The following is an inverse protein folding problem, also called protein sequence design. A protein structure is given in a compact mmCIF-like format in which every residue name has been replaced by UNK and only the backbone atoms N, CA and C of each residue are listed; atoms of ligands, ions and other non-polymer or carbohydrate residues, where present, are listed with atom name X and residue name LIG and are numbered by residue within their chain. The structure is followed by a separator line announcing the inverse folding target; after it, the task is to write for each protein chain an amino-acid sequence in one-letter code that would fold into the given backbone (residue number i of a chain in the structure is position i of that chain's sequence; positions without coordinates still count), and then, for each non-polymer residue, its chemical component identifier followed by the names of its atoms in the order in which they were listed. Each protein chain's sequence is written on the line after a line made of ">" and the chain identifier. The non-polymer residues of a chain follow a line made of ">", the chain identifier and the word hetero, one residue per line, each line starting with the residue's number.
data_IF_068991397175
#
_entry.id   IF_068991397175
#
_cell.length_a   1.000
_cell.length_b   1.000
_cell.length_c   1.000
_cell.angle_alpha   90.00
_cell.angle_beta   90.00
_cell.angle_gamma   90.00
#
_symmetry.space_group_name_H-M   'P 1'
#
loop_
_entity.id
_entity.type
_entity.pdbx_description
1 polymer ?
#
# COMPACT_ATOMS: atom_id res chain seq x y z
N UNK A 1 -52.78 12.18 53.62
CA UNK A 1 -51.29 12.04 53.58
C UNK A 1 -50.31 11.21 52.94
N UNK A 2 -50.93 10.48 51.79
CA UNK A 2 -50.55 9.45 51.12
C UNK A 2 -50.04 9.45 49.51
N UNK A 3 -50.24 10.51 48.88
CA UNK A 3 -50.52 10.92 48.00
C UNK A 3 -48.92 10.77 46.79
N UNK A 4 -47.95 11.89 47.55
CA UNK A 4 -46.38 11.82 47.63
C UNK A 4 -45.89 10.65 46.97
N UNK A 5 -45.99 9.55 48.02
CA UNK A 5 -45.20 8.19 48.17
C UNK A 5 -45.78 7.38 46.75
N UNK A 6 -46.58 7.35 46.21
CA UNK A 6 -47.50 6.20 45.53
C UNK A 6 -46.60 7.11 43.58
N UNK A 7 -46.72 8.38 43.87
CA UNK A 7 -46.03 9.25 42.50
C UNK A 7 -44.13 8.89 42.50
N UNK A 8 -43.62 8.82 43.23
CA UNK A 8 -42.67 8.50 43.75
C UNK A 8 -42.27 7.13 43.22
N UNK A 9 -43.18 6.41 43.54
CA UNK A 9 -42.87 4.79 43.31
C UNK A 9 -43.02 4.74 41.78
N UNK A 10 -43.99 5.25 41.36
CA UNK A 10 -44.59 5.32 40.27
C UNK A 10 -43.04 5.74 39.11
N UNK A 11 -42.27 6.31 39.61
CA UNK A 11 -41.67 7.25 38.68
C UNK A 11 -40.29 6.30 38.64
N UNK A 12 -40.06 5.67 40.02
CA UNK A 12 -38.82 5.11 40.11
C UNK A 12 -39.20 3.27 39.74
N UNK A 13 -40.50 3.07 39.31
CA UNK A 13 -41.15 1.62 38.37
C UNK A 13 -40.59 2.20 36.75
N UNK A 14 -40.98 3.42 36.55
CA UNK A 14 -40.72 3.83 35.18
C UNK A 14 -39.16 3.92 34.80
N UNK A 15 -38.64 4.19 35.50
CA UNK A 15 -36.83 4.81 35.29
C UNK A 15 -36.64 3.26 35.36
N UNK A 16 -36.78 2.36 36.59
CA UNK A 16 -36.37 0.78 36.40
C UNK A 16 -36.95 0.21 35.36
N UNK A 17 -37.85 0.16 34.33
CA UNK A 17 -38.02 -0.13 33.26
C UNK A 17 -37.56 -0.07 32.36
N UNK A 18 -37.20 1.57 32.17
CA UNK A 18 -36.51 2.22 31.04
C UNK A 18 -34.98 1.48 30.95
N UNK A 19 -34.19 1.26 32.02
CA UNK A 19 -32.89 0.90 32.40
C UNK A 19 -32.73 -0.42 32.13
N UNK A 20 -34.26 -1.40 32.38
CA UNK A 20 -33.73 -2.87 32.13
C UNK A 20 -34.42 -2.82 30.26
N UNK A 21 -34.84 -1.93 29.41
CA UNK A 21 -34.54 -2.28 28.19
C UNK A 21 -33.37 -1.97 27.41
N UNK A 22 -33.01 -0.44 27.88
CA UNK A 22 -31.68 -0.10 27.66
C UNK A 22 -30.75 -1.25 27.73
N UNK A 23 -30.37 -2.04 28.81
CA UNK A 23 -30.26 -3.09 29.23
C UNK A 23 -30.08 -4.48 27.76
N UNK A 24 -31.15 -4.98 27.86
CA UNK A 24 -31.43 -5.64 26.56
C UNK A 24 -30.66 -5.60 25.59
N UNK A 25 -31.35 -3.92 24.89
CA UNK A 25 -30.87 -3.23 23.99
C UNK A 25 -28.71 -3.61 23.69
N UNK A 26 -28.45 -3.17 24.86
CA UNK A 26 -26.81 -3.71 25.06
C UNK A 26 -26.25 -4.39 24.93
N UNK A 27 -27.22 -6.31 25.25
CA UNK A 27 -27.02 -7.08 25.28
C UNK A 27 -27.08 -7.49 23.68
N UNK A 28 -28.25 -6.95 23.02
CA UNK A 28 -27.69 -7.41 21.68
C UNK A 28 -26.92 -6.95 21.21
N UNK A 29 -26.40 -5.66 21.31
CA UNK A 29 -25.35 -5.36 20.55
C UNK A 29 -23.98 -6.02 20.95
N UNK A 30 -23.92 -5.89 21.83
CA UNK A 30 -22.71 -6.94 22.63
C UNK A 30 -22.23 -8.49 21.85
N UNK A 31 -23.75 -9.09 21.62
CA UNK A 31 -24.00 -9.95 21.06
C UNK A 31 -22.97 -10.49 19.57
N UNK A 32 -23.57 -9.13 19.29
CA UNK A 32 -23.63 -8.74 17.54
C UNK A 32 -22.12 -8.49 17.14
N UNK A 33 -21.55 -7.75 17.79
CA UNK A 33 -20.37 -7.95 18.01
C UNK A 33 -19.27 -8.62 17.93
N UNK A 34 -19.46 -9.72 19.46
CA UNK A 34 -19.42 -10.68 19.03
C UNK A 34 -19.22 -11.65 17.79
N UNK A 35 -20.13 -11.83 17.13
CA UNK A 35 -20.35 -12.40 15.87
C UNK A 35 -19.62 -11.80 14.92
N UNK A 36 -19.69 -10.62 15.11
CA UNK A 36 -18.91 -9.35 13.93
C UNK A 36 -16.86 -10.14 13.69
N UNK A 37 -16.66 -10.24 15.14
CA UNK A 37 -15.56 -10.33 15.79
C UNK A 37 -15.30 -11.26 15.42
N UNK A 38 -15.92 -12.50 15.02
CA UNK A 38 -15.60 -14.26 15.07
C UNK A 38 -15.51 -13.92 13.48
N UNK A 39 -16.81 -13.43 12.33
CA UNK A 39 -16.50 -13.29 11.18
C UNK A 39 -15.48 -13.06 10.49
N UNK A 40 -14.73 -11.64 11.26
CA UNK A 40 -13.30 -11.32 10.60
C UNK A 40 -12.12 -12.10 11.04
N UNK A 41 -12.10 -12.66 12.44
CA UNK A 41 -11.32 -13.50 12.49
C UNK A 41 -11.14 -14.59 11.90
N UNK A 42 -12.19 -15.43 11.18
CA UNK A 42 -12.25 -16.39 10.04
C UNK A 42 -11.51 -15.96 8.50
N UNK A 43 -12.21 -14.68 7.97
CA UNK A 43 -12.10 -14.28 6.91
C UNK A 43 -10.33 -13.79 6.82
N UNK A 44 -9.68 -13.86 7.85
CA UNK A 44 -8.36 -13.04 8.34
C UNK A 44 -7.68 -14.67 8.25
N UNK A 45 -7.83 -15.50 8.93
CA UNK A 45 -7.41 -16.79 9.01
C UNK A 45 -7.15 -17.12 7.64
N UNK A 46 -8.71 -17.37 6.51
CA UNK A 46 -8.83 -17.70 5.21
C UNK A 46 -7.47 -17.44 4.47
N UNK A 47 -7.74 -15.91 3.98
CA UNK A 47 -6.70 -15.17 3.31
C UNK A 47 -5.32 -15.33 3.92
N UNK A 48 -4.76 -15.81 4.99
CA UNK A 48 -3.49 -15.98 5.20
C UNK A 48 -3.53 -17.44 5.08
N UNK A 49 -4.57 -18.30 4.84
CA UNK A 49 -4.01 -19.50 4.68
C UNK A 49 -3.89 -19.71 2.91
N UNK A 50 -4.74 -19.05 2.35
CA UNK A 50 -4.77 -18.42 0.88
C UNK A 50 -3.08 -17.66 0.50
N UNK A 51 -2.94 -16.56 1.07
CA UNK A 51 -1.55 -16.40 0.47
C UNK A 51 -0.56 -17.31 0.85
N UNK A 52 -0.70 -18.18 1.51
CA UNK A 52 0.67 -19.19 2.08
C UNK A 52 0.72 -20.13 0.91
N UNK A 53 -0.38 -20.42 0.65
CA UNK A 53 -0.49 -21.69 -0.58
C UNK A 53 0.03 -21.00 -1.83
N UNK A 54 -0.44 -19.81 -2.51
CA UNK A 54 0.19 -19.41 -3.13
C UNK A 54 1.17 -19.13 -3.32
N UNK A 55 1.95 -19.09 -2.42
CA UNK A 55 3.49 -18.52 -2.33
C UNK A 55 4.52 -19.81 -2.18
N UNK A 56 3.93 -20.97 -2.08
CA UNK A 56 4.26 -22.19 -1.92
C UNK A 56 4.09 -22.97 -3.13
N UNK A 57 3.52 -22.33 -3.84
CA UNK A 57 2.75 -22.75 -5.15
C UNK A 57 3.63 -22.05 -6.55
N UNK A 58 4.18 -20.76 -6.34
CA UNK A 58 4.60 -20.00 -6.93
C UNK A 58 6.39 -20.53 -7.19
N UNK A 59 6.81 -20.98 -5.78
CA UNK A 59 8.37 -21.46 -5.06
C UNK A 59 8.39 -22.59 -5.91
N UNK A 60 7.47 -23.18 -5.97
CA UNK A 60 7.58 -24.68 -6.73
C UNK A 60 7.42 -24.59 -7.95
N UNK A 61 6.87 -23.87 -8.68
CA UNK A 61 6.90 -23.73 -10.02
C UNK A 61 8.15 -22.47 -10.49
N UNK A 62 8.68 -21.89 -10.03
CA UNK A 62 10.09 -21.09 -10.03
C UNK A 62 11.50 -22.09 -9.37
N UNK A 63 11.36 -23.30 -9.30
CA UNK A 63 11.80 -24.44 -9.32
C UNK A 63 12.16 -25.33 -10.18
N UNK A 64 11.30 -25.42 -10.63
CA UNK A 64 10.75 -26.33 -11.59
C UNK A 64 10.52 -25.48 -13.44
N UNK A 65 11.05 -24.45 -13.17
CA UNK A 65 11.36 -23.18 -14.26
C UNK A 65 13.12 -23.19 -14.31
N UNK A 66 13.84 -23.11 -13.18
CA UNK A 66 15.00 -22.93 -12.94
C UNK A 66 15.80 -24.74 -13.62
N UNK A 67 14.81 -25.55 -13.35
CA UNK A 67 15.25 -26.99 -14.07
C UNK A 67 15.19 -27.15 -15.02
N UNK A 68 14.12 -26.81 -15.65
CA UNK A 68 13.64 -26.88 -17.45
C UNK A 68 14.78 -26.14 -17.79
N UNK A 69 14.94 -25.11 -17.41
CA UNK A 69 15.89 -23.79 -18.45
C UNK A 69 17.64 -24.74 -18.43
N UNK A 70 17.88 -25.41 -17.48
CA UNK A 70 19.38 -25.84 -17.18
C UNK A 70 19.23 -27.04 -18.53
N UNK A 71 18.20 -27.26 -18.35
CA UNK A 71 18.37 -28.84 -19.19
C UNK A 71 17.91 -27.94 -20.52
N UNK A 72 17.41 -27.01 -21.01
CA UNK A 72 17.16 -26.42 -22.66
C UNK A 72 18.81 -25.68 -23.36
N UNK A 73 19.62 -25.01 -22.00
CA UNK A 73 20.72 -24.91 -21.99
C UNK A 73 21.55 -26.10 -22.66
N UNK A 74 21.53 -26.98 -21.57
CA UNK A 74 22.54 -28.30 -22.25
C UNK A 74 22.00 -28.80 -23.88
N UNK A 75 20.92 -28.92 -24.24
CA UNK A 75 20.27 -29.35 -25.31
C UNK A 75 21.04 -28.27 -26.23
N UNK A 76 21.30 -26.81 -26.23
CA UNK A 76 21.61 -26.31 -26.87
C UNK A 76 23.46 -26.28 -26.85
N UNK A 77 23.95 -26.09 -26.09
CA UNK A 77 25.36 -27.19 -26.19
C UNK A 77 25.26 -28.04 -26.95
N UNK A 78 24.45 -29.16 -26.74
CA UNK A 78 24.96 -30.18 -27.83
C UNK A 78 24.25 -30.05 -29.05
N UNK A 79 23.59 -29.47 -29.39
CA UNK A 79 23.63 -28.93 -30.86
C UNK A 79 24.02 -28.20 -31.67
N UNK A 80 24.67 -27.34 -30.74
CA UNK A 80 25.88 -26.24 -31.38
C UNK A 80 27.31 -27.11 -31.41
N UNK A 81 27.55 -28.04 -30.47
CA UNK A 81 28.53 -29.30 -31.05
C UNK A 81 29.23 -29.98 -31.99
N UNK A 82 27.08 -30.46 -32.30
CA UNK A 82 27.07 -31.10 -33.71
C UNK A 82 27.05 -30.12 -34.97
N UNK A 83 26.63 -29.17 -34.37
CA UNK A 83 26.69 -28.16 -35.74
C UNK A 83 28.02 -27.88 -36.09
N UNK A 84 29.44 -27.53 -35.25
CA UNK A 84 30.62 -27.80 -35.33
C UNK A 84 31.42 -29.37 -36.29
N UNK A 85 30.43 -30.10 -35.49
CA UNK A 85 31.46 -31.23 -36.17
C UNK A 85 30.67 -31.69 -37.76
N UNK A 86 29.43 -31.36 -38.12
CA UNK A 86 29.02 -31.50 -39.44
C UNK A 86 29.74 -30.22 -40.39
N UNK A 87 29.81 -29.44 -39.81
CA UNK A 87 31.05 -28.42 -40.58
C UNK A 87 32.11 -28.37 -41.04
N UNK A 88 32.72 -29.66 -39.87
CA UNK A 88 34.37 -30.08 -40.13
C UNK A 88 33.89 -31.15 -41.62
N UNK A 89 32.88 -31.94 -40.93
CA UNK A 89 32.86 -33.20 -42.22
C UNK A 89 32.43 -32.44 -43.50
N UNK A 90 31.90 -31.50 -43.85
CA UNK A 90 31.60 -30.42 -45.05
C UNK A 90 32.74 -30.53 -45.66
N UNK A 91 33.39 -29.48 -44.79
CA UNK A 91 34.70 -29.36 -45.60
C UNK A 91 35.79 -30.29 -45.27
N UNK A 92 36.04 -31.61 -45.32
CA UNK A 92 36.53 -32.64 -45.42
C UNK A 92 36.21 -33.24 -46.81
N UNK A 93 34.80 -33.53 -46.55
CA UNK A 93 34.05 -33.95 -47.80
C UNK A 93 34.34 -32.95 -49.34
N UNK A 94 34.48 -31.72 -49.41
CA UNK A 94 34.98 -30.59 -50.00
C UNK A 94 35.92 -30.66 -51.03
N UNK A 95 36.74 -30.91 -49.39
CA UNK A 95 38.38 -31.30 -50.57
C UNK A 95 38.81 -32.74 -50.90
N UNK A 96 38.16 -33.35 -50.58
CA UNK A 96 38.66 -34.43 -50.89
C UNK A 96 37.47 -34.63 -52.51
N UNK A 97 36.36 -33.63 -52.31
CA UNK A 97 35.93 -33.98 -54.06
C UNK A 97 36.79 -33.08 -54.50
N UNK A 98 37.01 -32.15 -54.67
CA UNK A 98 38.02 -31.30 -54.62
C UNK A 98 39.54 -31.93 -55.23
N UNK A 99 39.77 -33.08 -54.49
CA UNK A 99 41.23 -33.59 -54.71
C UNK A 99 41.49 -34.65 -55.79
N UNK A 100 40.13 -35.44 -56.05
CA UNK A 100 39.12 -35.92 -57.33
C UNK A 100 39.09 -35.47 -58.16
N UNK A 101 38.67 -34.21 -58.19
CA UNK A 101 38.58 -33.69 -59.55
C UNK A 101 40.02 -33.05 -60.16
N UNK A 102 40.98 -32.72 -59.09
CA UNK A 102 42.47 -32.73 -59.84
C UNK A 102 42.59 -34.17 -60.39
N UNK A 103 42.83 -35.13 -59.94
CA UNK A 103 43.20 -36.56 -60.48
C UNK A 103 42.55 -36.89 -61.40
N UNK A 104 41.62 -36.32 -61.49
CA UNK A 104 40.42 -36.28 -63.14
C UNK A 104 41.12 -35.97 -63.99
N UNK A 105 41.29 -34.62 -64.05
CA UNK A 105 42.01 -33.93 -64.94
C UNK A 105 43.39 -34.11 -65.79
N UNK A 106 44.15 -34.58 -64.67
CA UNK A 106 45.26 -35.62 -65.09
C UNK A 106 45.54 -36.30 -65.61
N UNK A 107 44.10 -37.50 -65.68
CA UNK A 107 44.45 -38.38 -66.25
C UNK A 107 43.52 -38.26 -67.51
N UNK A 108 43.10 -36.99 -67.74
CA UNK A 108 42.15 -36.39 -69.14
C UNK A 108 43.53 -36.29 -69.87
N UNK A 109 44.60 -35.58 -69.11
CA UNK A 109 45.68 -34.91 -69.91
C UNK A 109 46.54 -35.93 -70.23
N UNK A 110 46.74 -36.72 -69.22
CA UNK A 110 47.59 -38.19 -70.10
C UNK A 110 46.98 -38.84 -71.18
N UNK A 111 45.93 -38.89 -70.72
CA UNK A 111 44.83 -39.41 -72.14
C UNK A 111 45.08 -38.76 -73.26
N UNK A 112 45.48 -37.40 -73.09
CA UNK A 112 45.24 -37.04 -74.62
C UNK A 112 46.93 -36.37 -75.04
N UNK A 113 48.15 -37.22 -74.07
CA UNK A 113 49.36 -37.10 -74.63
C UNK A 113 49.82 -38.63 -75.61
N UNK A 114 48.95 -39.43 -74.88
CA UNK A 114 49.36 -41.08 -75.47
C UNK A 114 47.85 -41.78 -75.93
N UNK A 115 47.30 -41.76 -76.91
CA UNK A 115 45.99 -42.60 -77.02
C UNK A 115 46.56 -44.13 -77.56
N UNK A 116 47.56 -44.48 -77.18
CA UNK A 116 47.55 -45.93 -77.97
C UNK A 116 47.85 -47.09 -76.91
N UNK A 117 47.39 -46.66 -75.10
CA UNK A 117 47.20 -48.00 -74.89
C UNK A 117 46.12 -48.58 -73.52
N UNK A 118 45.53 -49.35 -74.79
CA UNK A 118 43.97 -49.46 -74.34
C UNK A 118 43.81 -49.96 -72.86
N UNK A 119 44.89 -50.07 -72.20
CA UNK A 119 44.49 -50.39 -70.55
C UNK A 119 43.92 -49.12 -69.70
N UNK A 120 44.52 -47.83 -70.24
CA UNK A 120 44.37 -46.54 -69.50
C UNK A 120 43.10 -46.18 -69.54
N UNK A 121 42.35 -46.51 -71.08
CA UNK A 121 41.03 -46.02 -71.41
C UNK A 121 40.59 -46.47 -71.09
N UNK A 122 39.85 -48.12 -70.74
CA UNK A 122 39.07 -48.94 -69.68
C UNK A 122 39.34 -49.12 -68.26
N UNK A 123 40.16 -48.35 -67.29
CA UNK A 123 40.23 -47.84 -66.16
C UNK A 123 40.01 -46.21 -66.19
N UNK A 124 39.72 -45.42 -66.74
CA UNK A 124 39.24 -44.14 -66.60
C UNK A 124 37.96 -44.30 -67.69
N UNK A 125 37.39 -44.94 -67.92
CA UNK A 125 36.16 -45.18 -68.47
C UNK A 125 35.20 -45.75 -67.30
N UNK A 126 35.99 -46.95 -66.59
CA UNK A 126 35.54 -47.49 -65.56
C UNK A 126 35.50 -46.80 -64.50
N UNK A 127 36.75 -46.14 -63.93
CA UNK A 127 36.91 -45.12 -63.11
C UNK A 127 35.20 -44.00 -63.14
N UNK A 128 35.56 -43.31 -64.26
CA UNK A 128 34.03 -42.37 -64.63
C UNK A 128 32.26 -42.79 -64.78
N UNK A 129 32.90 -44.49 -65.07
CA UNK A 129 31.62 -44.78 -64.77
C UNK A 129 31.11 -45.15 -63.41
N UNK A 130 31.96 -45.99 -62.53
CA UNK A 130 31.82 -45.61 -60.84
C UNK A 130 31.34 -44.56 -60.84
N UNK A 131 32.44 -43.36 -60.76
CA UNK A 131 31.60 -41.87 -60.20
C UNK A 131 30.58 -41.59 -60.52
N UNK A 132 29.93 -41.75 -62.28
CA UNK A 132 28.78 -41.32 -62.48
C UNK A 132 27.78 -42.01 -62.16
N UNK A 133 27.80 -43.21 -62.04
CA UNK A 133 26.05 -44.23 -61.48
C UNK A 133 26.57 -44.98 -60.15
N UNK A 134 27.40 -44.45 -59.16
CA UNK A 134 27.25 -44.83 -57.94
C UNK A 134 27.96 -43.55 -56.43
N UNK A 135 28.69 -42.89 -56.82
CA UNK A 135 28.68 -42.12 -56.19
C UNK A 135 28.29 -41.08 -56.18
N UNK A 136 28.67 -40.05 -57.54
CA UNK A 136 27.62 -39.31 -57.83
C UNK A 136 25.95 -38.96 -57.20
N UNK A 137 25.56 -39.73 -57.57
CA UNK A 137 24.21 -40.00 -56.85
C UNK A 137 24.05 -40.10 -55.51
N UNK A 138 24.45 -40.99 -55.19
CA UNK A 138 24.85 -41.19 -53.53
C UNK A 138 25.25 -39.69 -53.25
N UNK A 139 26.51 -39.05 -53.07
CA UNK A 139 26.28 -37.47 -52.75
C UNK A 139 25.41 -36.49 -53.29
N UNK A 140 24.64 -36.37 -54.23
CA UNK A 140 23.72 -35.41 -54.69
C UNK A 140 22.58 -36.15 -53.33
N UNK A 141 22.06 -37.48 -53.26
CA UNK A 141 21.01 -37.77 -52.37
C UNK A 141 21.25 -37.23 -50.47
N UNK A 142 22.66 -37.10 -50.67
CA UNK A 142 23.35 -36.77 -49.06
C UNK A 142 22.92 -35.24 -49.14
N UNK A 143 23.42 -34.54 -49.79
CA UNK A 143 23.11 -32.85 -50.37
C UNK A 143 21.99 -32.61 -49.82
N UNK A 144 20.93 -33.69 -50.83
CA UNK A 144 19.29 -32.84 -50.60
C UNK A 144 18.69 -33.16 -49.15
N UNK A 145 19.70 -34.92 -48.36
CA UNK A 145 19.27 -34.88 -46.73
C UNK A 145 19.38 -33.43 -45.99
N UNK A 146 20.84 -33.71 -46.02
CA UNK A 146 21.24 -32.35 -45.73
C UNK A 146 20.45 -30.83 -45.75
N UNK A 147 20.78 -30.98 -47.00
CA UNK A 147 19.45 -29.39 -47.17
C UNK A 147 18.64 -29.21 -46.64
N UNK A 148 17.54 -30.22 -46.83
CA UNK A 148 16.27 -30.74 -45.66
C UNK A 148 16.63 -30.49 -44.41
N UNK A 149 17.70 -30.61 -44.18
CA UNK A 149 17.67 -30.85 -42.54
C UNK A 149 18.20 -29.39 -41.84
N UNK A 150 18.55 -28.56 -42.47
CA UNK A 150 18.75 -27.00 -42.70
C UNK A 150 17.34 -26.36 -42.66
N UNK A 151 16.68 -26.55 -43.31
CA UNK A 151 15.30 -25.80 -43.67
C UNK A 151 14.61 -26.22 -42.26
N UNK A 152 14.32 -27.49 -41.76
CA UNK A 152 13.65 -27.83 -40.96
C UNK A 152 14.18 -27.17 -39.25
N UNK A 153 15.96 -27.23 -39.56
CA UNK A 153 16.41 -26.45 -38.15
C UNK A 153 16.21 -24.75 -37.80
N UNK A 154 16.21 -24.02 -39.47
CA UNK A 154 15.49 -22.93 -39.45
C UNK A 154 14.29 -22.44 -39.15
N UNK A 155 13.12 -23.69 -39.51
CA UNK A 155 12.14 -23.09 -39.13
C UNK A 155 11.69 -23.47 -37.54
N UNK A 156 12.33 -24.95 -37.03
CA UNK A 156 12.42 -24.50 -35.18
C UNK A 156 12.66 -23.52 -35.20
N UNK A 157 13.78 -23.11 -35.08
CA UNK A 157 14.59 -21.52 -34.89
C UNK A 157 13.48 -20.55 -34.86
N UNK A 158 12.71 -19.86 -35.96
CA UNK A 158 12.47 -18.99 -36.36
C UNK A 158 10.69 -19.31 -35.11
N UNK A 159 10.43 -20.60 -34.88
CA UNK A 159 8.91 -20.64 -33.84
C UNK A 159 9.34 -20.54 -32.28
N UNK A 160 11.43 -20.95 -32.02
CA UNK A 160 11.42 -20.95 -30.84
C UNK A 160 11.52 -19.42 -30.18
N UNK A 161 12.12 -18.39 -31.40
CA UNK A 161 12.58 -17.08 -31.40
C UNK A 161 10.77 -16.18 -30.85
N UNK A 162 10.09 -16.51 -31.45
CA UNK A 162 8.46 -15.78 -31.90
C UNK A 162 8.22 -16.45 -30.05
N UNK A 163 8.24 -17.82 -29.75
CA UNK A 163 7.15 -17.92 -28.42
C UNK A 163 8.38 -17.28 -27.38
N UNK A 164 9.59 -17.22 -27.47
CA UNK A 164 10.38 -15.79 -26.75
C UNK A 164 10.04 -14.51 -26.56
N UNK A 165 9.64 -14.23 -27.93
CA UNK A 165 9.19 -12.80 -27.91
C UNK A 165 7.33 -12.86 -27.36
N UNK A 166 6.64 -13.88 -27.26
CA UNK A 166 5.59 -13.85 -27.10
C UNK A 166 5.16 -13.94 -25.59
N UNK A 167 6.12 -14.61 -24.88
CA UNK A 167 6.45 -14.93 -23.18
C UNK A 167 6.90 -13.84 -22.78
N UNK A 168 8.05 -12.66 -23.15
CA UNK A 168 8.77 -12.00 -22.96
C UNK A 168 7.70 -10.67 -22.76
N UNK A 169 6.98 -10.68 -24.05
CA UNK A 169 5.93 -9.78 -23.65
C UNK A 169 4.70 -9.63 -22.79
N UNK A 170 4.26 -11.67 -22.49
CA UNK A 170 3.70 -11.50 -21.27
C UNK A 170 4.29 -10.93 -19.89
N UNK A 171 5.34 -11.56 -19.99
CA UNK A 171 5.82 -11.44 -18.97
C UNK A 171 6.09 -9.83 -18.21
N UNK A 172 6.65 -8.68 -19.16
CA UNK A 172 6.48 -7.50 -19.15
C UNK A 172 5.04 -6.72 -18.75
N UNK A 173 4.01 -7.13 -19.25
CA UNK A 173 2.74 -6.88 -19.02
C UNK A 173 2.17 -7.30 -17.96
N UNK A 174 2.19 -8.35 -17.17
CA UNK A 174 2.13 -8.81 -16.00
C UNK A 174 2.90 -7.74 -15.14
N UNK A 175 3.98 -7.79 -14.83
CA UNK A 175 4.97 -6.94 -14.32
C UNK A 175 4.31 -5.25 -14.50
N UNK A 176 4.05 -5.22 -15.36
CA UNK A 176 3.40 -3.04 -15.39
C UNK A 176 2.73 -3.36 -14.85
N UNK A 177 1.73 -4.40 -14.92
CA UNK A 177 0.13 -4.17 -13.81
C UNK A 177 0.23 -4.08 -12.48
N UNK A 178 1.15 -5.30 -12.12
CA UNK A 178 2.21 -5.29 -10.57
C UNK A 178 2.31 -4.04 -10.11
N UNK A 179 3.47 -3.44 -11.15
CA UNK A 179 4.08 -2.31 -10.12
C UNK A 179 2.74 -1.02 -10.55
N UNK A 180 1.72 -1.07 -11.12
CA UNK A 180 0.69 0.08 -11.26
C UNK A 180 -0.10 -0.25 -9.81
N UNK A 181 -0.52 -1.53 -9.16
CA UNK A 181 -0.86 -1.67 -8.08
C UNK A 181 -0.06 -1.42 -7.29
N UNK A 182 1.28 -1.68 -7.11
CA UNK A 182 1.92 -1.12 -6.08
C UNK A 182 1.99 0.12 -5.83
N UNK A 183 2.11 0.92 -7.45
CA UNK A 183 2.08 2.38 -6.87
C UNK A 183 1.22 2.78 -6.73
N UNK A 184 0.02 2.16 -7.25
CA UNK A 184 -1.61 3.19 -6.03
C UNK A 184 -1.62 2.70 -4.98
N UNK A 185 -1.10 1.38 -4.04
CA UNK A 185 -1.13 0.69 -3.00
C UNK A 185 -0.12 1.90 -2.12
N UNK A 186 1.53 2.57 -3.23
CA UNK A 186 2.23 3.10 -1.52
C UNK A 186 1.67 4.72 -2.05
N UNK A 187 0.84 5.43 -2.75
CA UNK A 187 0.46 6.56 -3.00
C UNK A 187 -0.96 6.66 -2.00
N UNK A 188 -1.89 5.24 -1.61
CA UNK A 188 -2.72 5.36 -0.56
C UNK A 188 -2.07 5.42 0.57
N UNK A 189 -0.66 4.75 1.02
CA UNK A 189 -0.37 4.47 2.56
C UNK A 189 0.17 5.68 2.73
N UNK A 190 0.63 6.55 1.76
CA UNK A 190 1.44 8.05 1.54
C UNK A 190 0.37 8.77 2.43
N UNK A 191 -1.15 8.79 1.04
CA UNK A 191 -1.84 10.22 1.41
C UNK A 191 -2.59 9.75 3.21
N UNK A 192 -2.47 7.92 3.17
CA UNK A 192 -3.42 7.76 4.81
C UNK A 192 -2.73 8.34 5.92
N UNK A 193 -1.30 7.89 5.84
CA UNK A 193 -0.71 8.53 6.78
C UNK A 193 -0.41 10.13 6.78
N UNK A 194 -0.67 10.70 5.62
CA UNK A 194 -0.74 12.19 5.92
C UNK A 194 -2.14 13.18 6.51
N UNK A 195 -3.38 11.99 6.42
CA UNK A 195 -4.44 12.49 6.78
C UNK A 195 -4.78 11.80 8.18
N UNK A 196 -3.51 10.44 8.62
CA UNK A 196 -3.58 10.42 10.60
C UNK A 196 -2.87 11.51 11.23
N UNK A 197 -2.08 12.23 10.16
CA UNK A 197 -1.24 13.02 10.96
C UNK A 197 -2.00 14.45 11.38
N UNK A 198 -2.67 15.02 10.31
CA UNK A 198 -3.65 15.62 10.21
C UNK A 198 -4.69 15.81 11.58
N UNK A 199 -5.03 14.20 11.64
CA UNK A 199 -5.89 13.93 12.88
C UNK A 199 -5.16 14.01 14.25
N UNK A 200 -4.04 13.80 14.13
CA UNK A 200 -3.39 13.48 15.31
C UNK A 200 -3.32 15.02 15.87
N UNK A 201 -2.75 15.78 14.64
CA UNK A 201 -2.86 17.08 14.66
C UNK A 201 -4.16 17.86 15.63
N UNK A 202 -5.19 17.74 14.86
CA UNK A 202 -6.34 17.97 15.10
C UNK A 202 -7.11 17.56 16.75
N UNK A 203 -6.88 16.40 16.66
CA UNK A 203 -7.27 15.96 18.45
C UNK A 203 -6.26 16.06 19.47
N UNK A 204 -5.30 16.79 19.14
CA UNK A 204 -3.75 17.66 19.81
C UNK A 204 -4.52 19.00 20.37
N UNK A 205 -5.06 19.65 19.47
CA UNK A 205 -5.65 21.00 19.63
C UNK A 205 -6.93 20.98 20.30
N UNK A 206 -7.38 19.74 20.17
CA UNK A 206 -8.71 19.67 20.62
C UNK A 206 -8.45 19.67 22.22
N UNK A 207 -7.56 18.79 22.41
CA UNK A 207 -7.31 18.65 23.96
C UNK A 207 -6.08 19.70 24.88
N UNK A 208 -5.82 20.42 23.82
CA UNK A 208 -5.42 22.00 24.47
C UNK A 208 -6.50 22.26 24.66
N UNK A 209 -7.62 22.85 23.98
CA UNK A 209 -8.81 23.70 24.31
C UNK A 209 -9.44 23.35 25.63
N UNK A 210 -9.64 21.47 25.59
CA UNK A 210 -10.46 21.19 26.86
C UNK A 210 -9.31 21.16 28.32
N UNK A 211 -8.19 21.70 28.10
CA UNK A 211 -7.14 21.45 29.25
C UNK A 211 -6.88 22.83 29.71
N UNK A 212 -7.21 24.13 28.82
CA UNK A 212 -7.55 25.55 28.65
C UNK A 212 -8.82 25.63 29.51
N UNK A 213 -9.42 24.97 29.55
CA UNK A 213 -10.89 25.11 29.65
C UNK A 213 -11.09 24.56 31.24
N UNK A 214 -10.51 23.44 31.53
CA UNK A 214 -10.45 22.68 32.77
C UNK A 214 -10.05 23.51 33.50
N UNK A 215 -8.64 24.00 33.47
CA UNK A 215 -7.67 25.04 34.24
C UNK A 215 -8.59 25.97 34.66
N UNK A 216 -9.21 26.75 34.01
CA UNK A 216 -9.81 27.81 33.83
C UNK A 216 -10.94 27.61 34.81
N UNK A 217 -11.98 26.72 34.50
CA UNK A 217 -12.72 26.09 35.99
C UNK A 217 -12.47 25.83 37.37
N UNK A 218 -11.04 25.90 37.15
CA UNK A 218 -10.89 24.91 38.71
C UNK A 218 -10.11 25.85 39.17
N UNK A 219 -9.23 27.05 38.28
CA UNK A 219 -8.90 28.49 39.05
C UNK A 219 -10.10 29.05 39.44
N UNK A 220 -11.28 29.50 38.79
CA UNK A 220 -12.82 29.66 39.61
C UNK A 220 -13.50 29.54 40.05
N UNK A 221 -13.04 27.73 40.54
CA UNK A 221 -13.61 27.10 41.31
C UNK A 221 -13.48 27.50 43.01
N UNK A 222 -11.85 27.72 42.75
CA UNK A 222 -11.08 27.53 44.27
C UNK A 222 -11.51 29.56 44.54
N UNK A 223 -11.81 30.09 43.91
CA UNK A 223 -11.92 31.61 44.22
C UNK A 223 -11.87 31.83 46.09
N UNK A 224 -12.77 30.52 46.93
CA UNK A 224 -12.63 31.38 48.08
C UNK A 224 -11.34 31.03 49.17
N UNK A 225 -10.22 30.21 48.56
CA UNK A 225 -9.08 29.23 49.22
C UNK A 225 -7.84 30.04 49.13
N UNK A 226 -7.78 31.32 48.12
CA UNK A 226 -6.57 31.69 47.33
C UNK A 226 -6.57 33.11 47.36
N UNK A 227 -5.54 34.12 47.18
CA UNK A 227 -5.38 35.72 47.03
C UNK A 227 -5.24 35.66 45.36
N UNK A 228 -6.11 36.49 45.06
CA UNK A 228 -5.52 36.52 43.46
C UNK A 228 -4.56 36.61 42.80
N UNK A 229 -3.45 37.08 43.52
CA UNK A 229 -2.19 36.74 43.21
C UNK A 229 -1.78 34.91 42.78
N UNK A 230 -1.81 34.17 44.19
CA UNK A 230 -1.70 32.72 43.87
C UNK A 230 -2.67 32.05 42.62
N UNK A 231 -3.60 32.65 42.17
CA UNK A 231 -4.44 32.11 41.40
C UNK A 231 -4.06 32.13 40.26
N UNK A 232 -3.66 33.57 39.85
CA UNK A 232 -2.88 33.74 38.80
C UNK A 232 -1.57 33.81 38.52
N UNK A 233 -0.71 33.19 39.53
CA UNK A 233 0.52 32.10 39.34
C UNK A 233 -0.18 30.72 39.19
N UNK A 234 -0.80 30.23 40.12
CA UNK A 234 -1.28 28.77 39.52
C UNK A 234 -1.93 28.30 37.95
N UNK A 235 -2.43 29.11 37.79
CA UNK A 235 -3.04 29.28 36.15
C UNK A 235 -2.02 29.36 35.39
N UNK A 236 -1.12 30.84 35.47
CA UNK A 236 -0.01 30.88 34.25
C UNK A 236 0.96 29.38 34.42
N UNK A 237 1.30 28.78 35.46
CA UNK A 237 1.99 28.02 36.04
C UNK A 237 1.89 26.41 34.96
N UNK A 238 0.37 26.02 34.90
CA UNK A 238 -0.58 25.09 34.13
C UNK A 238 -0.67 25.73 32.66
N UNK A 239 -0.89 26.85 32.27
CA UNK A 239 -1.07 26.82 30.84
C UNK A 239 -0.18 27.10 30.25
N UNK A 240 1.51 27.40 30.84
CA UNK A 240 2.42 27.40 29.69
C UNK A 240 2.33 26.55 28.92
N UNK A 241 2.55 25.47 29.50
CA UNK A 241 2.55 24.24 28.75
C UNK A 241 1.80 23.89 27.66
N UNK A 242 0.60 24.26 27.49
CA UNK A 242 -0.19 24.40 26.67
C UNK A 242 -0.48 25.45 25.55
N UNK A 243 -0.02 26.94 26.21
CA UNK A 243 -0.77 27.99 25.35
C UNK A 243 0.99 27.73 24.46
N UNK A 244 1.89 27.20 24.29
CA UNK A 244 3.08 27.16 23.79
C UNK A 244 3.83 28.60 23.08
N UNK A 245 4.87 29.18 23.87
CA UNK A 245 5.83 30.22 23.57
C UNK A 245 5.36 31.33 23.09
N UNK A 246 4.26 31.95 23.67
CA UNK A 246 3.73 33.34 23.67
C UNK A 246 4.38 33.90 24.95
N UNK A 247 5.47 33.51 25.54
CA UNK A 247 6.24 34.38 26.51
C UNK A 247 5.40 36.16 26.52
N UNK A 248 5.73 36.60 25.10
CA UNK A 248 4.85 38.35 25.38
C UNK A 248 3.97 38.14 25.89
N UNK A 249 2.56 37.21 26.28
CA UNK A 249 1.09 37.55 26.44
C UNK A 249 1.67 37.31 28.12
N UNK A 250 2.59 36.33 28.09
CA UNK A 250 2.29 36.08 29.45
C UNK A 250 3.21 36.71 30.53
N UNK A 251 4.24 37.60 30.03
CA UNK A 251 4.93 38.79 31.13
C UNK A 251 4.13 40.01 31.60
N UNK A 252 2.85 39.69 30.34
CA UNK A 252 1.70 41.00 31.40
C UNK A 252 0.54 40.98 32.29
N UNK A 253 0.77 39.28 32.80
CA UNK A 253 -0.40 39.07 32.82
C UNK A 253 0.01 38.91 34.61
N UNK A 254 1.19 38.75 35.02
CA UNK A 254 1.16 39.23 36.15
C UNK A 254 1.23 40.76 36.78
N UNK A 255 0.28 40.63 37.74
CA UNK A 255 0.03 41.85 37.97
C UNK A 255 -1.54 42.90 37.47
N UNK A 256 -2.05 41.96 36.83
CA UNK A 256 -3.45 42.50 36.04
C UNK A 256 -4.39 42.60 36.50
N UNK A 257 -5.46 43.17 36.91
CA UNK A 257 -7.11 43.10 37.12
C UNK A 257 -7.83 41.61 36.21
N UNK A 258 -9.03 41.49 37.04
CA UNK A 258 -9.94 40.35 36.92
C UNK A 258 -10.12 40.85 35.31
N UNK A 259 -10.61 41.78 34.81
CA UNK A 259 -11.14 42.40 33.45
C UNK A 259 -10.11 41.96 32.56
N UNK A 260 -8.66 42.62 32.72
CA UNK A 260 -7.61 42.17 31.60
C UNK A 260 -7.10 40.73 31.27
N UNK A 261 -7.12 39.45 32.72
CA UNK A 261 -7.04 38.13 32.72
C UNK A 261 -7.88 37.94 32.15
N UNK A 262 -9.11 37.76 31.95
CA UNK A 262 -10.40 37.43 31.01
C UNK A 262 -9.96 37.61 30.06
N UNK A 263 -9.78 38.80 29.48
CA UNK A 263 -9.87 39.16 28.05
C UNK A 263 -8.43 38.08 27.61
N UNK A 264 -7.63 38.20 28.45
CA UNK A 264 -6.15 37.65 27.93
C UNK A 264 -6.31 36.42 27.71
N UNK A 265 -6.97 35.04 28.67
CA UNK A 265 -7.66 34.13 28.42
C UNK A 265 -8.83 34.11 27.45
N UNK A 266 -9.38 35.10 26.84
CA UNK A 266 -10.45 34.89 26.14
C UNK A 266 -9.86 34.92 24.66
N UNK A 267 -8.83 35.78 24.49
CA UNK A 267 -7.59 35.68 23.33
C UNK A 267 -6.82 34.19 22.67
N UNK A 268 -6.51 33.84 23.70
CA UNK A 268 -6.04 32.10 24.01
C UNK A 268 -6.58 31.22 23.43
N UNK A 269 -7.59 31.04 23.82
CA UNK A 269 -9.11 30.14 23.81
C UNK A 269 -9.54 30.75 22.16
N UNK A 270 -9.78 31.58 21.96
CA UNK A 270 -10.20 32.41 20.80
C UNK A 270 -9.17 31.87 19.44
N UNK A 271 -8.18 32.06 19.56
CA UNK A 271 -7.10 31.47 18.80
C UNK A 271 -6.80 30.41 18.73
N UNK A 272 -6.66 29.35 19.69
CA UNK A 272 -6.98 28.14 19.53
C UNK A 272 -8.21 27.58 18.90
N UNK A 273 -8.85 27.96 18.75
CA UNK A 273 -10.52 27.64 18.59
C UNK A 273 -10.68 28.02 16.75
N UNK A 274 -9.94 29.16 16.83
CA UNK A 274 -9.46 29.27 15.22
C UNK A 274 -8.64 28.34 14.53
N UNK A 275 -7.94 27.80 15.28
CA UNK A 275 -7.19 26.85 15.18
C UNK A 275 -7.78 25.47 14.53
N UNK A 276 -8.14 25.21 15.33
CA UNK A 276 -9.04 23.84 15.58
C UNK A 276 -10.47 24.10 13.97
N UNK A 277 -11.00 25.37 14.13
CA UNK A 277 -11.75 25.24 12.89
C UNK A 277 -11.02 25.07 11.73
N UNK A 278 -9.88 25.82 11.36
CA UNK A 278 -9.01 25.84 9.91
C UNK A 278 -8.69 24.40 9.81
N UNK A 279 -8.53 23.40 10.71
CA UNK A 279 -7.67 22.20 10.90
C UNK A 279 -8.89 21.14 10.37
N UNK A 280 -10.33 21.35 11.11
CA UNK A 280 -11.27 20.70 10.42
C UNK A 280 -11.68 20.93 9.34
N UNK A 281 -11.83 22.57 9.08
CA UNK A 281 -12.40 22.38 7.81
C UNK A 281 -11.11 22.06 6.38
N UNK A 282 -10.20 21.95 6.56
CA UNK A 282 -8.99 21.58 6.08
C UNK A 282 -9.77 19.82 5.99
N UNK A 283 -10.08 18.95 6.78
CA UNK A 283 -9.98 17.15 6.85
C UNK A 283 -11.14 17.18 6.19
N UNK A 284 -12.37 18.37 5.91
CA UNK A 284 -13.29 17.86 5.65
C UNK A 284 -12.88 18.24 4.21
N UNK A 285 -12.01 19.03 3.53
CA UNK A 285 -11.82 19.53 2.35
C UNK A 285 -11.50 18.03 1.54
N UNK A 286 -10.26 17.60 2.77
CA UNK A 286 -9.62 15.88 1.71
C UNK A 286 -10.65 15.31 2.12
N UNK A 287 -11.42 15.40 3.11
CA UNK A 287 -12.93 14.20 2.61
C UNK A 287 -13.30 14.01 1.23
N UNK A 288 -14.05 15.47 0.87
CA UNK A 288 -14.50 15.94 0.10
C UNK A 288 -13.79 15.44 -1.14
N UNK A 289 -12.69 15.72 -1.10
CA UNK A 289 -12.25 16.12 -2.56
C UNK A 289 -11.48 14.48 -3.30
N UNK A 290 -11.25 13.74 -1.98
CA UNK A 290 -10.89 12.33 -2.19
C UNK A 290 -11.52 11.64 -2.84
N UNK A 291 -11.39 10.91 -4.37
CA UNK A 291 -12.13 10.21 -5.08
C UNK A 291 -11.83 9.04 -4.21
N UNK A 292 -10.94 8.69 -3.06
CA UNK A 292 -10.55 7.24 -2.63
C UNK A 292 -11.27 7.40 -1.73
N UNK A 293 -12.49 6.25 -1.39
CA UNK A 293 -13.81 5.80 -0.50
C UNK A 293 -12.90 5.67 1.13
N UNK A 294 -11.80 5.34 0.93
CA UNK A 294 -10.95 4.85 2.03
C UNK A 294 -10.88 5.78 3.16
N UNK A 295 -9.73 6.93 2.80
CA UNK A 295 -9.65 8.62 3.38
C UNK A 295 -10.72 9.03 3.79
N UNK A 296 -11.65 9.40 3.12
CA UNK A 296 -13.20 9.87 3.24
C UNK A 296 -13.57 8.99 4.79
N UNK A 297 -13.58 7.43 4.42
CA UNK A 297 -13.91 6.69 5.52
C UNK A 297 -13.30 7.04 6.86
N UNK A 298 -12.17 6.80 6.70
CA UNK A 298 -10.76 7.24 7.86
C UNK A 298 -11.55 8.55 8.84
N UNK A 299 -11.32 9.67 8.07
CA UNK A 299 -11.96 10.94 8.48
C UNK A 299 -13.06 10.74 9.27
N UNK A 300 -14.21 10.38 8.75
CA UNK A 300 -15.43 10.41 8.98
C UNK A 300 -15.87 9.22 10.19
N UNK A 301 -15.37 8.05 10.59
CA UNK A 301 -15.35 6.76 11.61
C UNK A 301 -14.67 8.22 12.47
N UNK A 302 -13.22 8.30 12.47
CA UNK A 302 -12.53 9.18 13.89
C UNK A 302 -13.38 10.10 14.03
N UNK A 303 -13.70 10.87 13.23
CA UNK A 303 -14.53 12.40 13.80
C UNK A 303 -15.49 12.78 13.94
N UNK A 304 -16.41 11.45 13.15
CA UNK A 304 -17.82 11.31 13.22
C UNK A 304 -18.31 12.78 12.51
N UNK A 305 -17.29 13.61 11.40
CA UNK A 305 -17.74 14.39 10.75
C UNK A 305 -19.10 15.04 10.83
N UNK A 306 -20.13 14.65 10.23
CA UNK A 306 -21.57 15.14 10.67
C UNK A 306 -22.02 15.86 11.80
N UNK A 307 -21.40 15.46 12.99
CA UNK A 307 -21.40 15.62 14.30
C UNK A 307 -20.51 16.84 14.77
N UNK A 308 -19.40 17.30 14.21
CA UNK A 308 -18.53 18.20 14.96
C UNK A 308 -19.31 19.25 15.12
N UNK A 309 -18.85 20.31 16.37
CA UNK A 309 -20.13 21.19 16.63
C UNK A 309 -19.32 22.27 17.16
N UNK A 310 -18.65 23.21 16.65
CA UNK A 310 -17.47 24.21 17.46
C UNK A 310 -18.03 24.65 18.13
N UNK A 311 -19.41 25.12 18.32
CA UNK A 311 -20.40 26.06 19.25
C UNK A 311 -20.32 25.42 20.97
N UNK A 312 -20.23 23.97 20.78
CA UNK A 312 -19.88 23.14 21.70
C UNK A 312 -18.54 23.61 22.88
N UNK A 313 -17.62 24.29 22.00
CA UNK A 313 -16.59 24.81 21.93
C UNK A 313 -16.07 25.47 22.74
N UNK A 314 -17.07 26.77 22.29
CA UNK A 314 -17.64 28.24 22.61
C UNK A 314 -18.18 28.49 23.64
N UNK A 315 -17.91 27.66 24.85
CA UNK A 315 -19.22 27.78 26.27
C UNK A 315 -18.63 29.16 26.90
N UNK A 316 -17.67 30.43 26.84
CA UNK A 316 -17.48 31.73 27.17
C UNK A 316 -17.96 32.15 26.33
N UNK A 317 -19.22 32.62 26.47
CA UNK A 317 -20.22 33.74 26.21
C UNK A 317 -19.95 34.80 27.09
N UNK A 318 -18.58 35.36 27.14
CA UNK A 318 -18.73 36.17 28.26
C UNK A 318 -19.60 37.73 28.18
N UNK A 319 -20.24 37.75 28.76
CA UNK A 319 -21.25 39.09 29.05
C UNK A 319 -19.92 40.23 29.31
N UNK A 320 -19.40 41.31 28.49
CA UNK A 320 -18.14 41.63 28.92
C UNK A 320 -18.72 42.90 29.24
N UNK A 321 -19.49 43.12 30.12
CA UNK A 321 -20.55 43.91 30.59
C UNK A 321 -20.91 43.52 31.96
N UNK A 322 -21.08 42.43 32.46
CA UNK A 322 -21.33 42.14 33.58
C UNK A 322 -20.23 42.94 34.71
N UNK A 323 -20.70 43.58 35.73
CA UNK A 323 -19.79 44.04 36.71
C UNK A 323 -19.66 42.84 37.58
N UNK A 324 -20.70 41.85 37.83
CA UNK A 324 -21.16 40.91 38.38
C UNK A 324 -20.32 39.52 37.86
N UNK A 325 -19.26 38.89 38.31
CA UNK A 325 -18.10 37.84 38.00
C UNK A 325 -19.29 36.73 37.76
N UNK A 326 -18.65 36.11 37.12
CA UNK A 326 -19.20 34.79 36.44
C UNK A 326 -19.69 33.64 37.40
N UNK A 327 -21.87 33.55 37.60
CA UNK A 327 -22.19 32.78 38.10
C UNK A 327 -21.66 31.53 38.57
N UNK A 328 -22.01 31.07 39.84
CA UNK A 328 -21.90 29.40 40.01
C UNK A 328 -22.47 28.66 39.52
N UNK A 329 -23.61 29.03 38.44
CA UNK A 329 -24.73 28.45 38.11
C UNK A 329 -23.85 28.26 35.96
N UNK A 330 -23.50 29.04 36.00
CA UNK A 330 -22.40 28.96 34.51
C UNK A 330 -20.92 28.24 34.84
N UNK A 331 -20.25 28.34 35.90
CA UNK A 331 -19.14 27.45 35.96
C UNK A 331 -19.64 25.80 36.07
N UNK A 332 -20.64 25.63 36.72
CA UNK A 332 -21.56 24.32 36.79
C UNK A 332 -21.69 23.94 35.29
N UNK A 333 -22.55 24.86 34.58
CA UNK A 333 -22.70 24.31 33.16
C UNK A 333 -21.38 24.03 32.34
N UNK A 334 -20.54 24.70 32.60
CA UNK A 334 -19.35 24.80 31.72
C UNK A 334 -18.67 22.99 32.10
N UNK A 335 -18.56 22.62 33.64
CA UNK A 335 -18.52 21.79 34.45
C UNK A 335 -18.96 20.51 33.40
N UNK A 336 -20.22 20.31 33.27
CA UNK A 336 -20.82 19.61 32.82
C UNK A 336 -20.17 18.86 31.31
N UNK A 337 -20.55 20.55 30.61
CA UNK A 337 -19.91 20.29 29.13
C UNK A 337 -18.27 19.87 28.73
N UNK A 338 -17.53 19.90 29.56
CA UNK A 338 -15.86 19.71 29.60
C UNK A 338 -16.02 18.21 29.73
N UNK A 339 -17.04 17.36 30.62
CA UNK A 339 -16.79 15.96 31.07
C UNK A 339 -17.60 15.29 29.63
N UNK A 340 -18.31 15.30 28.96
CA UNK A 340 -19.05 15.05 27.56
C UNK A 340 -17.97 15.63 26.55
N UNK A 341 -17.12 16.39 26.45
CA UNK A 341 -16.16 16.60 25.31
C UNK A 341 -15.24 15.55 25.76
N UNK A 342 -14.50 15.58 26.70
CA UNK A 342 -13.41 14.68 27.12
C UNK A 342 -13.60 13.42 26.54
N UNK A 343 -15.00 12.76 26.81
CA UNK A 343 -15.45 11.38 26.58
C UNK A 343 -15.27 11.23 25.13
N UNK A 344 -15.53 12.29 24.46
CA UNK A 344 -15.60 12.40 23.25
C UNK A 344 -14.33 12.22 22.24
N UNK A 345 -13.64 12.84 22.64
CA UNK A 345 -11.87 13.40 22.17
C UNK A 345 -11.17 11.62 23.23
N UNK A 346 -11.63 11.08 23.92
CA UNK A 346 -11.23 10.00 24.32
C UNK A 346 -11.48 8.87 23.33
N UNK A 347 -12.88 8.51 22.56
CA UNK A 347 -13.30 7.69 22.19
C UNK A 347 -12.58 8.10 20.70
N UNK A 348 -12.34 9.55 20.31
CA UNK A 348 -11.44 9.51 18.95
C UNK A 348 -10.28 9.36 18.97
N UNK A 349 -9.72 9.70 20.20
CA UNK A 349 -8.47 9.04 20.30
C UNK A 349 -8.23 7.45 19.82
N UNK A 350 -8.84 6.70 20.61
CA UNK A 350 -8.67 5.24 20.59
C UNK A 350 -9.42 4.62 19.17
N UNK A 351 -10.48 5.19 18.23
CA UNK A 351 -10.69 5.12 16.67
C UNK A 351 -9.15 5.26 16.08
N UNK A 352 -8.37 6.41 16.17
CA UNK A 352 -7.12 6.86 15.46
C UNK A 352 -6.13 5.59 15.52
N UNK A 353 -6.68 4.83 16.84
CA UNK A 353 -5.14 3.91 17.17
C UNK A 353 -5.86 3.06 16.35
N UNK A 354 -6.73 2.41 16.08
CA UNK A 354 -6.83 1.31 15.34
C UNK A 354 -6.57 1.59 13.57
N UNK A 355 -6.17 2.84 13.36
CA UNK A 355 -5.61 2.86 12.14
C UNK A 355 -4.41 3.32 12.01
N UNK A 356 -3.76 3.21 13.12
CA UNK A 356 -2.23 3.41 13.18
C UNK A 356 -1.14 2.01 13.07
N UNK A 357 -2.36 0.84 13.54
CA UNK A 357 -1.81 -0.83 13.93
C UNK A 357 -1.68 -1.50 12.09
#
# INVERSE_FOLDING_TARGET
>A
MFKPINDQVQSQMREKNKLQDQLIQLKTIVQELESQQENIIKQKEKSSSVSNQNIQTEKKELKQNELTNRQAQIQIGQLEQEKKNWHVQLIETKSSIQQLKLQLESLIKQKENDPSQPQIMNEVLLQNQKFSNLEKPKMEEKITQLEQKIIEKEQIEMQLEQKLIDLDYECIKKLTEERKKLVNRLIYEKNAKDVLNQITNFLKIKSDILILQEEFINTFTNKEEYNQNEIINYFIGRVMSVAGNTISNIVNIVGMDNNKFDKEFQNILNNKLVQLKKNYNSLMKIAQNNKDLKVKFIIENILKSNSFNIDKYEIFKFTTNSQEGMKTEEINSLKKNIYELKSELEQEKKELKNFED
#
